data_IF_077114273181
#
_entry.id   IF_077114273181
#
_cell.length_a   1.000
_cell.length_b   1.000
_cell.length_c   1.000
_cell.angle_alpha   90.00
_cell.angle_beta   90.00
_cell.angle_gamma   90.00
#
_symmetry.space_group_name_H-M   'P 1'
#
loop_
_entity.id
_entity.type
_entity.pdbx_description
1 polymer ?
#
# COMPACT_ATOMS: atom_id res chain seq x y z
N UNK A 1 -0.86 24.87 8.68
CA UNK A 1 -0.86 23.32 8.73
C UNK A 1 -0.11 23.57 7.13
N UNK A 2 0.59 22.09 6.91
CA UNK A 2 0.93 22.17 5.48
C UNK A 2 -0.49 21.38 4.89
N UNK A 3 -1.09 22.17 4.39
CA UNK A 3 -2.49 21.56 3.30
C UNK A 3 -2.03 20.53 2.28
N UNK A 4 -2.16 19.06 2.59
CA UNK A 4 -2.18 17.80 1.73
C UNK A 4 -2.68 17.95 0.92
N UNK A 5 -2.69 18.56 -0.25
CA UNK A 5 -3.48 18.48 -1.43
C UNK A 5 -3.42 16.66 -2.14
N UNK A 6 -4.54 16.68 -3.03
CA UNK A 6 -4.88 15.40 -3.56
C UNK A 6 -3.39 14.62 -4.42
N UNK A 7 -3.26 15.37 -4.77
CA UNK A 7 -1.62 15.24 -5.58
C UNK A 7 -0.42 14.23 -4.77
N UNK A 8 -0.67 14.25 -3.05
CA UNK A 8 0.00 13.55 -2.37
C UNK A 8 -0.67 11.99 -2.19
N UNK A 9 -1.62 11.97 -2.47
CA UNK A 9 -2.10 10.46 -2.90
C UNK A 9 -1.61 9.66 -3.54
N UNK A 10 -0.63 10.30 -5.33
CA UNK A 10 0.27 9.93 -5.78
C UNK A 10 1.12 9.36 -5.05
N UNK A 11 1.55 9.22 -4.38
CA UNK A 11 2.87 8.71 -3.80
C UNK A 11 2.58 7.49 -3.10
N UNK A 12 0.97 7.06 -2.74
CA UNK A 12 1.15 5.85 -2.52
C UNK A 12 1.46 4.62 -4.06
N UNK A 13 1.63 4.90 -5.35
CA UNK A 13 1.97 4.17 -6.12
C UNK A 13 3.49 3.24 -5.81
N UNK A 14 4.21 5.00 -6.08
CA UNK A 14 5.65 4.12 -5.86
C UNK A 14 6.00 3.37 -4.37
N UNK A 15 5.36 4.11 -3.78
CA UNK A 15 5.72 3.65 -2.01
C UNK A 15 4.99 1.78 -1.79
N UNK A 16 3.94 1.59 -2.61
CA UNK A 16 3.42 0.39 -2.38
C UNK A 16 4.14 -0.49 -3.34
N UNK A 17 4.79 0.24 -4.62
CA UNK A 17 5.50 -0.95 -5.42
C UNK A 17 7.06 -0.86 -4.91
N UNK A 18 7.39 -0.23 -4.50
CA UNK A 18 9.04 -0.20 -3.56
C UNK A 18 8.89 -1.54 -2.40
N UNK A 19 8.07 -0.91 -1.60
CA UNK A 19 8.09 -1.77 -0.24
C UNK A 19 7.96 -3.34 -0.85
N UNK A 20 7.09 -3.61 -1.72
CA UNK A 20 6.28 -5.30 -2.10
C UNK A 20 7.49 -5.77 -2.71
N UNK A 21 8.04 -5.01 -3.69
CA UNK A 21 9.23 -5.75 -4.25
C UNK A 21 10.49 -6.39 -3.59
N UNK A 22 10.98 -5.42 -2.77
CA UNK A 22 11.85 -5.48 -1.45
C UNK A 22 11.14 -6.67 -0.81
N UNK A 23 10.39 -6.77 -0.25
CA UNK A 23 9.79 -7.56 0.67
C UNK A 23 9.98 -9.28 -0.35
N UNK A 24 9.61 -9.11 -1.50
CA UNK A 24 9.67 -10.28 -2.66
C UNK A 24 10.92 -10.73 -2.54
N UNK A 25 11.78 -9.74 -2.82
CA UNK A 25 13.21 -10.09 -3.53
C UNK A 25 14.06 -10.32 -2.16
N UNK A 26 13.83 -10.08 -1.00
CA UNK A 26 14.70 -10.35 0.16
C UNK A 26 14.69 -12.37 0.44
N UNK A 27 12.99 -12.49 -0.03
CA UNK A 27 13.07 -13.86 0.09
C UNK A 27 13.13 -14.96 -0.79
N UNK A 28 13.36 -14.55 -1.96
CA UNK A 28 13.67 -15.67 -3.24
C UNK A 28 14.51 -14.77 -4.25
N UNK A 29 15.17 -15.57 -5.00
CA UNK A 29 15.96 -15.26 -5.74
C UNK A 29 15.94 -15.80 -7.33
N UNK A 30 13.89 -16.62 -7.66
CA UNK A 30 13.33 -16.55 -8.74
C UNK A 30 12.55 -15.54 -8.85
N UNK A 31 12.91 -14.69 -10.17
CA UNK A 31 11.89 -13.91 -9.82
C UNK A 31 10.48 -14.04 -10.57
N UNK A 32 10.18 -14.77 -10.88
CA UNK A 32 8.77 -15.16 -11.10
C UNK A 32 8.29 -14.97 -9.77
N UNK A 33 8.90 -15.80 -8.48
CA UNK A 33 8.72 -16.23 -7.00
C UNK A 33 8.53 -14.32 -6.50
N UNK A 34 9.27 -14.00 -7.16
CA UNK A 34 9.34 -12.39 -6.49
C UNK A 34 8.89 -11.64 -6.57
N UNK A 35 8.02 -11.58 -8.12
CA UNK A 35 7.04 -10.90 -8.51
C UNK A 35 5.43 -11.09 -7.83
N UNK A 36 4.95 -12.66 -7.90
CA UNK A 36 3.95 -13.02 -6.99
C UNK A 36 4.08 -13.04 -5.99
N UNK A 37 4.62 -13.11 -4.69
CA UNK A 37 5.29 -12.32 -3.76
C UNK A 37 4.55 -11.23 -3.49
N UNK A 38 5.11 -9.88 -4.27
CA UNK A 38 4.99 -8.84 -4.54
C UNK A 38 4.06 -8.39 -4.39
N UNK A 39 3.23 -8.78 -5.28
CA UNK A 39 2.23 -8.73 -5.32
C UNK A 39 0.83 -9.20 -4.17
N UNK A 40 0.75 -10.53 -4.08
CA UNK A 40 -0.15 -10.82 -2.26
C UNK A 40 0.50 -9.81 -1.10
N UNK A 41 1.53 -9.20 -1.12
CA UNK A 41 2.07 -8.20 -0.30
C UNK A 41 1.22 -6.78 -0.94
N UNK A 42 1.24 -6.18 -1.82
CA UNK A 42 0.88 -5.14 -2.48
C UNK A 42 -0.43 -5.30 -2.17
N UNK A 43 -1.78 -6.26 -2.49
CA UNK A 43 -2.44 -6.46 -2.06
C UNK A 43 -3.04 -6.28 -0.36
N UNK A 44 -2.39 -7.03 0.31
CA UNK A 44 -2.58 -7.29 1.49
C UNK A 44 -2.32 -6.08 2.18
N UNK A 45 -1.69 -5.17 2.19
CA UNK A 45 -1.03 -4.07 2.43
C UNK A 45 -2.54 -2.69 1.99
N UNK A 46 -2.16 -2.85 0.59
CA UNK A 46 -3.82 -2.51 -0.21
C UNK A 46 -5.20 -2.13 1.05
N UNK A 47 -5.12 -3.79 1.11
CA UNK A 47 -6.28 -4.22 1.61
C UNK A 47 -6.15 -3.26 3.28
N UNK A 48 -5.31 -3.45 4.29
CA UNK A 48 -5.69 -3.19 5.40
C UNK A 48 -5.73 -1.57 5.24
N UNK A 49 -5.01 -1.01 4.36
CA UNK A 49 -4.75 0.79 4.45
C UNK A 49 -6.31 1.09 3.79
N UNK A 50 -7.17 0.35 3.18
CA UNK A 50 -8.40 0.77 2.82
C UNK A 50 -9.11 0.41 3.82
N UNK A 51 -8.78 -0.44 4.68
CA UNK A 51 -10.16 -1.08 6.18
C UNK A 51 -9.98 0.39 6.75
N UNK A 52 -8.59 0.98 6.83
CA UNK A 52 -8.75 1.53 8.15
C UNK A 52 -9.15 3.08 7.51
N UNK A 53 -8.49 3.14 6.32
CA UNK A 53 -9.51 4.71 5.47
C UNK A 53 -11.23 4.69 5.64
N UNK A 54 -11.77 3.32 5.32
CA UNK A 54 -12.85 3.09 5.52
C UNK A 54 -13.32 3.66 6.85
N UNK A 55 -12.83 3.09 7.90
CA UNK A 55 -12.88 2.96 9.53
C UNK A 55 -12.84 4.67 9.84
N UNK A 56 -11.71 5.36 9.40
CA UNK A 56 -12.25 6.68 9.62
C UNK A 56 -12.42 7.39 9.13
N UNK A 57 -13.49 7.44 7.57
CA UNK A 57 -14.47 7.86 7.10
C UNK A 57 -16.03 7.70 7.54
N UNK A 58 -16.15 6.76 7.95
CA UNK A 58 -17.31 6.35 9.04
C UNK A 58 -17.10 6.73 10.07
N UNK A 59 -16.06 6.90 11.05
CA UNK A 59 -15.77 7.65 12.01
C UNK A 59 -15.76 9.71 11.70
N UNK A 60 -15.34 10.06 10.52
CA UNK A 60 -16.10 11.73 10.31
C UNK A 60 -17.28 11.79 9.84
N UNK A 61 -18.11 11.09 9.43
CA UNK A 61 -19.39 10.96 8.96
C UNK A 61 -20.06 11.05 10.80
N UNK A 62 -19.76 9.88 11.62
CA UNK A 62 -20.57 10.04 12.62
C UNK A 62 -20.25 11.37 13.67
N UNK A 63 -18.64 11.78 13.65
CA UNK A 63 -18.72 13.27 14.56
C UNK A 63 -18.86 14.22 13.21
#
# INVERSE_FOLDING_TARGET
MISIGPTYLLYYVPLIVSISLVFGATRHEDTQTILKHAFYTARWVTGFMFVIFIVLLMLNWML
#
